data_IF_625222808850
#
_entry.id   IF_625222808850
#
_cell.length_a   1.000
_cell.length_b   1.000
_cell.length_c   1.000
_cell.angle_alpha   90.00
_cell.angle_beta   90.00
_cell.angle_gamma   90.00
#
_symmetry.space_group_name_H-M   'P 1'
#
loop_
_entity.id
_entity.type
_entity.pdbx_description
1 polymer ?
#
# COMPACT_ATOMS: atom_id res chain seq x y z
N UNK A 1 -23.98 52.64 31.02
CA UNK A 1 -25.37 52.06 31.28
C UNK A 1 -24.68 50.52 31.30
N UNK A 2 -24.51 49.81 32.11
CA UNK A 2 -24.33 48.28 32.18
C UNK A 2 -24.29 47.61 33.33
N UNK A 3 -24.78 47.90 34.57
CA UNK A 3 -25.16 47.45 35.67
C UNK A 3 -26.41 47.56 35.92
N UNK A 4 -27.39 47.14 35.32
CA UNK A 4 -28.84 46.57 35.39
C UNK A 4 -28.22 44.85 35.32
N UNK A 5 -29.30 44.82 36.57
CA UNK A 5 -29.25 42.89 36.71
C UNK A 5 -30.07 42.33 35.88
N UNK A 6 -31.19 42.72 34.49
CA UNK A 6 -31.90 42.74 33.91
C UNK A 6 -30.73 42.57 32.36
N UNK A 7 -29.71 42.69 32.27
CA UNK A 7 -28.56 42.60 31.27
C UNK A 7 -27.57 41.41 31.82
N UNK A 8 -28.26 40.68 32.85
CA UNK A 8 -26.26 39.73 33.63
C UNK A 8 -26.37 38.64 32.75
N UNK A 9 -27.41 38.03 31.55
CA UNK A 9 -27.81 36.99 30.87
C UNK A 9 -26.88 37.33 29.30
N UNK A 10 -27.48 38.36 29.08
CA UNK A 10 -26.72 38.98 27.71
C UNK A 10 -25.17 39.17 28.36
N UNK A 11 -24.84 39.33 29.36
CA UNK A 11 -23.65 40.10 29.62
C UNK A 11 -22.50 38.44 29.67
N UNK A 12 -23.09 37.77 30.17
CA UNK A 12 -22.41 36.60 29.91
C UNK A 12 -22.34 35.90 29.14
N UNK A 13 -23.61 36.07 28.12
CA UNK A 13 -23.65 35.44 26.90
C UNK A 13 -22.20 36.29 25.71
N UNK A 14 -22.08 37.54 25.91
CA UNK A 14 -21.33 38.33 25.61
C UNK A 14 -19.87 37.91 25.90
N UNK A 15 -19.66 37.53 27.25
CA UNK A 15 -18.41 37.44 27.46
C UNK A 15 -17.75 36.15 27.30
N UNK A 16 -18.72 34.75 27.39
CA UNK A 16 -18.52 33.84 26.53
C UNK A 16 -18.57 33.38 24.84
N UNK A 17 -18.63 34.68 24.33
CA UNK A 17 -18.73 34.80 22.86
C UNK A 17 -17.23 35.13 22.60
N UNK A 18 -16.92 36.43 23.64
CA UNK A 18 -15.47 37.18 23.56
C UNK A 18 -14.32 35.80 23.91
N UNK A 19 -14.88 35.05 25.02
CA UNK A 19 -13.83 33.86 25.47
C UNK A 19 -13.25 32.69 24.03
N UNK A 20 -14.20 32.56 23.55
CA UNK A 20 -14.24 32.02 22.34
C UNK A 20 -13.50 32.61 20.79
N UNK A 21 -13.29 33.55 20.28
CA UNK A 21 -13.35 34.25 19.38
C UNK A 21 -12.50 35.33 18.96
N UNK A 22 -10.77 34.37 19.70
CA UNK A 22 -9.37 35.69 19.29
C UNK A 22 -9.57 36.34 18.33
N UNK A 23 -9.93 35.94 17.06
CA UNK A 23 -9.89 36.44 15.63
C UNK A 23 -10.52 37.80 15.45
N UNK A 24 -11.98 37.42 15.94
CA UNK A 24 -13.14 38.34 16.35
C UNK A 24 -12.32 39.63 16.66
N UNK A 25 -11.97 39.30 17.79
CA UNK A 25 -11.47 40.59 18.73
C UNK A 25 -10.46 41.68 17.47
N UNK A 26 -9.71 40.66 16.90
CA UNK A 26 -8.67 41.69 16.29
C UNK A 26 -8.88 42.32 15.00
N UNK A 27 -10.13 41.81 14.44
CA UNK A 27 -11.14 42.62 14.05
C UNK A 27 -11.88 43.85 14.03
N UNK A 28 -11.91 43.84 15.16
CA UNK A 28 -13.31 44.78 16.13
C UNK A 28 -12.49 45.99 16.63
N UNK A 29 -10.88 45.14 17.28
CA UNK A 29 -9.93 46.24 17.48
C UNK A 29 -8.83 47.10 16.54
N UNK A 30 -9.55 47.11 15.59
CA UNK A 30 -9.34 48.05 14.29
C UNK A 30 -9.89 49.79 14.99
N UNK A 31 -9.29 50.59 15.80
CA UNK A 31 -9.51 51.56 16.10
C UNK A 31 -9.74 52.28 14.88
N UNK A 32 -11.08 53.24 14.37
CA UNK A 32 -11.48 54.07 13.52
C UNK A 32 -10.70 55.12 14.21
N UNK A 33 -9.63 55.89 13.45
CA UNK A 33 -8.89 57.44 13.33
C UNK A 33 -10.25 58.27 13.67
N UNK A 34 -10.02 59.29 14.96
CA UNK A 34 -10.66 60.30 14.79
C UNK A 34 -10.67 61.36 14.14
N UNK A 35 -11.30 61.35 12.81
CA UNK A 35 -11.24 62.30 11.66
C UNK A 35 -11.84 63.87 12.56
N UNK A 36 -11.22 64.78 12.85
CA UNK A 36 -11.46 65.89 13.07
C UNK A 36 -12.57 66.61 11.93
N UNK A 37 -13.62 67.76 11.81
CA UNK A 37 -14.37 68.45 11.34
C UNK A 37 -13.40 69.55 11.05
N UNK A 38 -13.29 70.14 9.82
CA UNK A 38 -12.33 71.24 8.90
C UNK A 38 -13.94 71.87 8.24
N UNK A 39 -14.17 73.34 8.28
CA UNK A 39 -14.49 73.99 7.48
C UNK A 39 -16.21 73.80 6.83
N UNK A 40 -16.64 74.81 7.55
CA UNK A 40 -17.59 75.62 7.00
C UNK A 40 -17.40 75.84 5.07
N UNK A 41 -18.14 75.79 4.10
CA UNK A 41 -18.80 76.63 3.73
C UNK A 41 -19.84 76.25 2.92
N UNK A 42 -21.11 77.21 1.84
CA UNK A 42 -22.20 77.35 1.97
C UNK A 42 -22.23 76.99 0.39
N UNK A 43 -23.43 76.62 -0.07
CA UNK A 43 -23.63 76.50 -1.57
C UNK A 43 -25.16 75.73 -1.56
N UNK A 44 -26.46 77.23 -1.78
CA UNK A 44 -27.62 76.64 -2.77
C UNK A 44 -27.52 76.27 -3.74
N UNK A 45 -28.50 74.97 -4.24
CA UNK A 45 -28.86 74.79 -5.39
C UNK A 45 -30.03 73.43 -5.41
N UNK A 46 -30.81 73.37 -5.73
CA UNK A 46 -32.28 73.03 -6.45
C UNK A 46 -32.01 70.64 -6.40
N UNK A 47 -33.20 70.69 -5.82
CA UNK A 47 -34.21 69.81 -6.61
C UNK A 47 -33.71 68.57 -7.01
N UNK A 48 -34.28 67.01 -6.31
CA UNK A 48 -33.80 65.92 -7.49
C UNK A 48 -34.63 64.75 -5.84
N UNK A 49 -35.67 64.57 -6.02
CA UNK A 49 -36.04 62.94 -5.79
C UNK A 49 -35.41 62.40 -4.71
N UNK A 50 -36.29 62.41 -3.49
CA UNK A 50 -36.09 61.55 -1.76
C UNK A 50 -36.12 60.03 -2.60
N UNK A 51 -35.01 59.40 -2.35
CA UNK A 51 -35.17 57.51 -1.69
C UNK A 51 -34.60 57.39 -0.47
N UNK A 52 -35.17 58.08 0.35
CA UNK A 52 -35.19 57.73 2.04
C UNK A 52 -35.53 56.28 2.31
N UNK A 53 -34.92 55.59 3.35
CA UNK A 53 -34.94 54.45 3.53
C UNK A 53 -36.17 54.43 3.45
N UNK A 54 -37.22 53.36 3.35
CA UNK A 54 -38.76 53.25 3.43
C UNK A 54 -39.39 53.58 4.98
N UNK A 55 -40.28 53.69 5.40
CA UNK A 55 -41.04 53.74 6.42
C UNK A 55 -40.73 53.04 7.33
N UNK A 56 -40.47 51.26 7.46
CA UNK A 56 -40.64 50.49 8.30
C UNK A 56 -38.90 50.43 8.27
N UNK A 57 -37.81 50.80 7.63
CA UNK A 57 -36.46 50.87 7.83
C UNK A 57 -36.23 52.15 8.41
N UNK A 58 -37.00 53.27 8.81
CA UNK A 58 -36.68 54.34 9.42
C UNK A 58 -37.30 53.66 10.74
N UNK A 59 -38.14 53.33 11.42
CA UNK A 59 -38.32 52.11 12.36
C UNK A 59 -37.31 51.44 13.17
N UNK A 60 -36.37 51.01 12.31
CA UNK A 60 -35.51 50.35 12.32
C UNK A 60 -34.12 50.74 12.92
N UNK A 61 -34.27 51.70 12.97
CA UNK A 61 -33.00 52.98 13.32
C UNK A 61 -33.45 53.91 14.43
N UNK A 62 -34.85 53.48 15.28
CA UNK A 62 -35.02 54.60 16.25
C UNK A 62 -34.93 53.13 17.30
N UNK A 63 -33.96 53.49 18.92
CA UNK A 63 -33.54 52.82 19.59
C UNK A 63 -34.60 52.75 20.99
N UNK A 64 -36.10 52.90 20.71
CA UNK A 64 -37.04 53.10 21.72
C UNK A 64 -38.10 52.39 22.19
N UNK A 65 -38.30 51.54 21.28
CA UNK A 65 -39.37 50.58 21.47
C UNK A 65 -38.80 49.54 21.41
N UNK A 66 -39.64 48.39 22.38
CA UNK A 66 -39.42 47.28 22.95
C UNK A 66 -39.76 45.76 22.05
N UNK A 67 -38.71 45.37 20.97
CA UNK A 67 -38.44 44.56 20.31
C UNK A 67 -39.27 43.27 20.58
N UNK A 68 -39.72 42.31 19.96
CA UNK A 68 -40.44 40.85 20.30
C UNK A 68 -39.36 40.33 19.78
N UNK A 69 -38.63 39.75 21.34
CA UNK A 69 -37.70 38.72 21.38
C UNK A 69 -37.46 37.71 20.70
N UNK A 70 -38.78 37.62 19.53
CA UNK A 70 -38.96 36.09 19.15
C UNK A 70 -38.77 36.49 17.68
N UNK A 71 -39.14 37.79 17.13
CA UNK A 71 -38.49 38.30 16.17
C UNK A 71 -37.10 38.75 15.99
N UNK A 72 -36.82 38.92 16.78
CA UNK A 72 -35.14 39.17 17.05
C UNK A 72 -34.15 37.96 16.73
N UNK A 73 -35.04 37.22 17.45
CA UNK A 73 -34.51 36.12 17.53
C UNK A 73 -34.66 35.01 15.93
N UNK A 74 -35.74 35.18 15.25
CA UNK A 74 -36.17 34.60 13.85
C UNK A 74 -35.03 35.31 13.35
N UNK A 75 -34.86 36.82 12.96
CA UNK A 75 -34.19 37.18 12.20
C UNK A 75 -32.67 36.63 12.50
N UNK A 76 -32.49 37.18 13.64
CA UNK A 76 -30.75 36.37 14.02
C UNK A 76 -30.48 34.68 13.64
N UNK A 77 -31.78 33.99 13.75
CA UNK A 77 -31.36 32.52 13.13
C UNK A 77 -32.07 32.35 11.83
N UNK A 78 -32.29 33.49 11.05
CA UNK A 78 -32.40 33.41 9.58
C UNK A 78 -31.18 33.84 8.86
N UNK A 79 -29.96 34.95 9.35
CA UNK A 79 -28.76 35.41 9.01
C UNK A 79 -27.91 34.89 9.55
N UNK A 80 -27.79 34.16 10.73
CA UNK A 80 -26.75 33.95 11.42
C UNK A 80 -27.17 32.07 11.65
N UNK A 81 -27.61 31.60 11.42
CA UNK A 81 -27.83 30.30 11.73
C UNK A 81 -28.57 29.53 10.42
N UNK A 82 -27.31 28.88 9.96
CA UNK A 82 -27.46 28.14 8.62
C UNK A 82 -26.59 28.05 7.13
N UNK A 83 -25.77 29.24 6.68
CA UNK A 83 -25.00 29.23 5.51
C UNK A 83 -23.98 27.96 5.64
N UNK A 84 -23.68 27.28 6.63
CA UNK A 84 -23.12 25.99 6.18
C UNK A 84 -24.38 24.41 6.01
N UNK A 85 -25.59 24.84 5.64
CA UNK A 85 -26.24 24.24 5.76
C UNK A 85 -27.13 24.22 4.46
N UNK A 86 -26.53 25.02 3.89
CA UNK A 86 -26.92 25.65 2.87
C UNK A 86 -26.16 25.31 1.94
N UNK A 87 -24.89 25.78 1.64
CA UNK A 87 -23.34 25.28 1.08
C UNK A 87 -23.32 23.40 1.19
N UNK A 88 -23.87 22.66 2.35
CA UNK A 88 -23.69 21.16 2.42
C UNK A 88 -24.81 21.20 1.15
N UNK A 89 -26.17 21.34 1.22
CA UNK A 89 -27.55 21.19 0.46
C UNK A 89 -26.83 21.60 -0.97
N UNK A 90 -26.17 22.61 -1.04
CA UNK A 90 -25.76 23.05 -3.37
C UNK A 90 -24.58 22.01 -3.22
N UNK A 91 -23.69 21.27 -2.18
CA UNK A 91 -22.80 20.37 -2.66
C UNK A 91 -23.26 19.13 -2.81
N UNK A 92 -24.04 18.70 -1.91
CA UNK A 92 -24.99 17.26 -2.52
C UNK A 92 -25.66 17.22 -3.76
N UNK A 93 -26.24 18.43 -3.87
CA UNK A 93 -27.19 18.73 -4.77
C UNK A 93 -26.31 18.48 -6.41
N UNK A 94 -25.06 19.45 -5.58
CA UNK A 94 -24.20 19.29 -7.12
C UNK A 94 -23.61 17.96 -7.45
N UNK A 95 -23.27 17.08 -6.26
CA UNK A 95 -22.92 15.63 -5.98
C UNK A 95 -23.73 15.15 -6.74
N UNK A 96 -24.75 14.78 -6.56
CA UNK A 96 -26.06 13.86 -6.91
C UNK A 96 -26.12 14.27 -8.20
N UNK A 97 -25.68 15.29 -8.98
CA UNK A 97 -26.67 15.85 -9.91
C UNK A 97 -24.87 15.08 -10.97
N UNK A 98 -23.92 15.26 -10.41
CA UNK A 98 -22.36 14.82 -11.25
C UNK A 98 -22.44 13.27 -11.33
N UNK A 99 -23.16 12.58 -9.95
CA UNK A 99 -23.42 10.98 -10.31
C UNK A 99 -24.35 10.62 -11.16
N UNK A 100 -25.65 11.10 -11.06
CA UNK A 100 -26.38 11.14 -12.75
C UNK A 100 -25.89 11.20 -13.87
N UNK A 101 -24.87 12.25 -14.07
CA UNK A 101 -24.40 12.70 -15.54
C UNK A 101 -23.01 11.51 -16.22
N UNK A 102 -22.39 11.61 -14.69
CA UNK A 102 -21.17 11.04 -15.15
C UNK A 102 -20.90 9.50 -14.49
N UNK A 103 -21.99 8.75 -14.01
CA UNK A 103 -21.92 7.56 -13.58
C UNK A 103 -21.14 7.01 -12.12
N UNK A 104 -20.26 8.23 -11.79
CA UNK A 104 -19.56 8.14 -10.08
C UNK A 104 -19.05 9.48 -9.75
N UNK A 105 -18.56 9.35 -8.15
CA UNK A 105 -18.68 10.91 -7.94
C UNK A 105 -16.80 11.02 -7.99
N UNK A 106 -16.08 10.43 -8.88
CA UNK A 106 -14.78 11.18 -9.08
C UNK A 106 -14.46 12.58 -9.83
N UNK A 107 -15.21 13.56 -9.35
CA UNK A 107 -14.77 15.08 -10.11
C UNK A 107 -13.48 15.48 -10.08
N UNK A 108 -13.12 15.85 -11.13
CA UNK A 108 -11.54 16.66 -11.07
C UNK A 108 -11.57 18.02 -9.99
N UNK A 109 -10.47 17.53 -9.35
CA UNK A 109 -10.37 18.89 -7.77
C UNK A 109 -10.65 20.31 -9.16
N UNK A 110 -10.48 20.56 -9.88
CA UNK A 110 -11.12 22.08 -10.90
C UNK A 110 -11.96 22.19 -11.14
N UNK A 111 -12.95 20.90 -11.14
CA UNK A 111 -14.00 20.75 -11.57
C UNK A 111 -15.12 21.73 -10.81
N UNK A 112 -16.04 22.76 -11.78
CA UNK A 112 -16.95 23.19 -10.78
C UNK A 112 -18.37 23.27 -11.93
N UNK A 113 -19.35 23.40 -11.30
CA UNK A 113 -20.47 23.10 -12.04
C UNK A 113 -20.82 24.36 -13.38
N UNK A 114 -21.55 23.43 -14.63
CA UNK A 114 -21.58 24.11 -15.37
C UNK A 114 -22.72 25.27 -14.95
N UNK A 115 -23.16 26.08 -15.75
CA UNK A 115 -24.49 27.11 -15.60
C UNK A 115 -25.69 26.64 -15.74
N UNK A 116 -26.11 25.90 -16.63
CA UNK A 116 -27.23 25.19 -16.54
C UNK A 116 -27.15 24.07 -15.92
N UNK A 117 -26.37 23.98 -14.36
CA UNK A 117 -26.28 23.04 -13.11
C UNK A 117 -27.62 24.24 -12.36
N UNK A 118 -28.04 23.76 -11.56
CA UNK A 118 -28.57 24.04 -10.39
C UNK A 118 -28.02 23.73 -9.41
N UNK A 119 -26.73 23.88 -7.67
CA UNK A 119 -26.58 25.08 -8.49
C UNK A 119 -25.18 25.49 -9.36
N UNK A 120 -25.20 26.39 -10.28
CA UNK A 120 -24.16 26.88 -11.19
C UNK A 120 -23.42 27.10 -10.61
N UNK A 121 -21.71 27.35 -11.11
CA UNK A 121 -20.53 28.11 -10.43
C UNK A 121 -20.27 27.16 -9.16
N UNK A 122 -20.54 26.24 -8.70
CA UNK A 122 -20.05 25.38 -7.52
C UNK A 122 -18.99 24.34 -7.82
N UNK A 123 -17.49 25.17 -6.55
CA UNK A 123 -16.44 24.53 -6.56
C UNK A 123 -16.85 22.82 -6.32
N UNK A 124 -17.65 22.09 -7.30
CA UNK A 124 -17.88 20.89 -6.47
C UNK A 124 -16.60 19.89 -6.74
N UNK A 125 -15.25 20.23 -7.15
CA UNK A 125 -14.22 19.16 -7.25
C UNK A 125 -13.39 19.27 -5.76
N UNK A 126 -13.19 20.89 -5.39
CA UNK A 126 -12.65 21.27 -4.50
C UNK A 126 -13.39 20.86 -2.66
N UNK A 127 -14.87 20.95 -2.83
CA UNK A 127 -15.62 21.02 -2.23
C UNK A 127 -15.60 19.24 -1.47
N UNK A 128 -15.74 17.98 -2.64
CA UNK A 128 -15.11 17.15 -2.38
C UNK A 128 -13.51 16.39 -1.91
N UNK A 129 -13.12 17.18 -2.14
CA UNK A 129 -11.61 17.33 -1.54
C UNK A 129 -12.04 17.85 -0.42
N UNK A 130 -11.84 18.83 0.27
CA UNK A 130 -12.52 19.28 1.75
C UNK A 130 -13.00 18.37 2.59
N UNK A 131 -14.29 17.55 1.94
CA UNK A 131 -15.05 16.61 2.59
C UNK A 131 -13.84 15.03 2.81
N UNK A 132 -13.27 14.88 1.86
CA UNK A 132 -12.26 13.74 2.41
C UNK A 132 -11.45 14.42 3.48
N UNK A 133 -10.82 15.41 3.26
CA UNK A 133 -9.96 15.71 4.21
C UNK A 133 -11.10 15.89 5.48
N UNK A 134 -12.30 16.38 5.77
CA UNK A 134 -12.79 16.08 7.18
C UNK A 134 -12.84 15.16 7.62
N UNK A 135 -13.29 14.17 7.01
CA UNK A 135 -13.80 12.78 7.03
C UNK A 135 -12.14 12.03 7.56
N UNK A 136 -11.21 11.94 6.90
CA UNK A 136 -9.79 11.72 7.39
C UNK A 136 -9.69 12.17 8.79
N UNK A 137 -9.87 13.16 8.72
CA UNK A 137 -9.38 14.05 10.05
C UNK A 137 -10.17 13.62 11.25
N UNK A 138 -11.30 12.77 10.84
CA UNK A 138 -12.80 12.86 11.89
C UNK A 138 -13.31 13.92 12.59
N UNK A 139 -13.52 14.99 11.53
CA UNK A 139 -14.18 16.17 11.66
C UNK A 139 -15.54 16.16 10.95
N UNK A 140 -15.62 15.00 10.18
CA UNK A 140 -16.86 15.31 9.31
C UNK A 140 -18.04 14.77 10.20
N UNK A 141 -19.35 14.92 10.09
CA UNK A 141 -20.55 14.59 10.86
C UNK A 141 -20.79 13.04 10.40
N UNK A 142 -21.22 12.31 10.89
CA UNK A 142 -21.64 11.09 10.88
C UNK A 142 -22.71 10.57 9.50
N UNK A 143 -23.83 11.71 10.14
CA UNK A 143 -24.83 11.79 9.17
C UNK A 143 -24.34 11.82 7.37
N UNK A 144 -23.59 13.10 7.68
CA UNK A 144 -23.11 13.34 6.65
C UNK A 144 -22.05 12.90 5.22
N UNK A 145 -20.86 11.87 6.06
CA UNK A 145 -20.56 10.69 5.88
C UNK A 145 -21.38 10.04 4.71
N UNK A 146 -22.30 9.25 5.78
CA UNK A 146 -23.51 8.56 5.08
C UNK A 146 -24.18 8.94 4.32
N UNK A 147 -24.45 10.72 3.70
CA UNK A 147 -25.18 11.05 2.58
C UNK A 147 -24.34 10.86 1.44
N UNK A 148 -23.17 10.91 1.69
CA UNK A 148 -21.85 10.87 0.63
C UNK A 148 -21.45 9.13 0.41
N UNK A 149 -21.24 8.78 1.51
CA UNK A 149 -21.58 7.08 0.90
C UNK A 149 -23.00 6.76 -0.34
N UNK A 150 -23.90 6.78 0.24
CA UNK A 150 -25.26 7.17 -0.38
C UNK A 150 -24.98 7.10 -1.87
N UNK A 151 -24.17 8.74 -2.20
CA UNK A 151 -23.91 8.54 -3.58
C UNK A 151 -22.62 8.28 -4.13
N UNK A 152 -21.78 7.14 -3.75
CA UNK A 152 -20.74 6.23 -4.11
C UNK A 152 -19.28 7.12 -3.72
N UNK A 153 -19.35 7.66 -2.89
CA UNK A 153 -17.99 8.59 -1.96
C UNK A 153 -17.16 7.46 -1.85
N UNK A 154 -16.12 8.37 -2.84
CA UNK A 154 -14.59 7.57 -2.52
C UNK A 154 -13.58 8.27 -1.38
N UNK A 155 -13.51 7.51 -0.51
CA UNK A 155 -12.82 8.71 0.46
C UNK A 155 -11.20 8.43 0.81
N UNK A 156 -10.72 7.21 0.10
CA UNK A 156 -9.81 6.56 0.05
C UNK A 156 -9.43 5.85 -1.07
N UNK A 157 -8.68 5.84 -2.06
CA UNK A 157 -8.25 5.31 -2.81
C UNK A 157 -7.38 4.45 -2.74
N UNK A 158 -6.61 4.21 -1.60
CA UNK A 158 -5.79 3.05 -1.57
C UNK A 158 -6.30 2.14 -0.34
N UNK A 159 -7.76 2.45 0.49
CA UNK A 159 -8.19 1.60 1.12
C UNK A 159 -9.91 0.74 0.19
N UNK A 160 -9.71 1.46 -1.09
CA UNK A 160 -10.66 0.67 -2.07
C UNK A 160 -10.06 -0.40 -2.64
N UNK A 161 -8.37 0.22 -2.80
CA UNK A 161 -7.08 -0.68 -3.84
C UNK A 161 -6.72 -1.92 -2.81
N UNK A 162 -7.24 -1.70 -1.15
CA UNK A 162 -6.82 -2.59 -0.26
C UNK A 162 -8.30 -3.71 -0.18
N UNK A 163 -8.96 -3.18 -0.03
CA UNK A 163 -10.77 -3.92 0.06
C UNK A 163 -10.36 -4.72 -1.03
N UNK A 164 -10.32 -3.93 -2.69
CA UNK A 164 -10.58 -5.18 -3.50
C UNK A 164 -9.43 -6.35 -3.70
N UNK A 165 -7.88 -6.05 -3.38
CA UNK A 165 -7.39 -6.69 -2.94
C UNK A 165 -7.65 -8.00 -1.88
N UNK A 166 -7.92 -7.60 -0.42
CA UNK A 166 -8.03 -8.59 0.41
C UNK A 166 -9.37 -9.33 -0.03
N UNK A 167 -10.46 -9.09 -0.99
CA UNK A 167 -11.38 -9.33 -1.69
C UNK A 167 -10.85 -10.42 -2.30
N UNK A 168 -9.67 -10.40 -3.62
CA UNK A 168 -9.25 -11.38 -4.41
C UNK A 168 -8.00 -12.59 -3.65
N UNK A 169 -7.46 -12.01 -2.17
CA UNK A 169 -6.92 -12.69 -1.38
C UNK A 169 -7.53 -13.80 -1.01
N UNK A 170 -8.80 -13.29 -0.15
CA UNK A 170 -9.82 -14.19 0.26
C UNK A 170 -9.92 -15.65 -0.37
N UNK A 171 -10.79 -15.12 -1.71
CA UNK A 171 -11.19 -15.75 -2.80
C UNK A 171 -10.14 -16.65 -3.30
N UNK A 172 -8.66 -16.33 -3.52
CA UNK A 172 -7.37 -17.16 -3.20
C UNK A 172 -7.16 -18.03 -2.50
N UNK A 173 -7.40 -17.62 -1.57
CA UNK A 173 -7.02 -18.32 0.27
C UNK A 173 -8.15 -19.59 -0.32
N UNK A 174 -9.65 -19.25 -0.39
CA UNK A 174 -10.75 -20.18 -0.33
C UNK A 174 -10.22 -21.54 -0.97
N UNK A 175 -9.58 -21.48 -2.34
CA UNK A 175 -9.27 -22.37 -3.34
C UNK A 175 -8.15 -22.93 -2.68
N UNK A 176 -7.13 -22.13 -2.51
CA UNK A 176 -5.66 -22.79 -2.19
C UNK A 176 -5.27 -23.25 -0.99
N UNK A 177 -6.35 -23.26 -0.51
CA UNK A 177 -6.52 -22.80 1.37
C UNK A 177 -5.04 -22.25 2.41
N UNK A 178 -4.17 -21.34 1.20
CA UNK A 178 -2.92 -20.14 1.83
C UNK A 178 -3.53 -19.42 1.51
N UNK A 179 -2.32 -18.05 2.04
CA UNK A 179 -2.38 -17.13 1.15
C UNK A 179 -1.29 -16.43 0.32
N UNK A 180 -0.28 -17.48 0.15
CA UNK A 180 1.11 -17.14 -0.50
C UNK A 180 1.40 -17.60 -1.69
N UNK A 181 0.66 -16.81 -2.45
CA UNK A 181 0.82 -16.84 -4.42
C UNK A 181 1.96 -16.43 -4.76
N UNK A 182 2.54 -17.28 -6.32
CA UNK A 182 3.55 -16.88 -6.81
C UNK A 182 3.03 -15.36 -6.98
N UNK A 183 4.18 -14.92 -7.59
CA UNK A 183 4.02 -13.10 -7.88
C UNK A 183 3.64 -13.01 -8.85
N UNK A 184 3.51 -13.96 -9.77
CA UNK A 184 2.82 -13.63 -10.84
C UNK A 184 1.31 -14.21 -11.17
N UNK A 185 1.07 -14.38 -9.72
CA UNK A 185 -0.61 -14.89 -9.93
C UNK A 185 -1.06 -14.09 -10.11
N UNK A 186 -2.48 -14.20 -11.00
CA UNK A 186 -3.32 -13.15 -11.15
C UNK A 186 -5.23 -14.22 -10.28
N UNK A 187 -5.86 -13.23 -10.10
CA UNK A 187 -7.50 -14.40 -9.60
C UNK A 187 -8.35 -13.46 -10.03
N UNK A 188 -8.90 -13.24 -11.24
CA UNK A 188 -10.17 -12.63 -11.69
C UNK A 188 -9.94 -11.57 -11.97
N UNK A 189 -8.57 -11.65 -13.15
CA UNK A 189 -7.79 -10.64 -13.33
C UNK A 189 -7.09 -9.75 -12.20
N UNK A 190 -7.30 -9.58 -11.52
CA UNK A 190 -6.44 -8.70 -10.25
C UNK A 190 -5.24 -9.49 -9.96
N UNK A 191 -3.83 -9.06 -9.76
CA UNK A 191 -2.73 -9.10 -9.61
C UNK A 191 -2.52 -9.52 -8.07
N UNK A 192 -3.01 -10.55 -7.70
CA UNK A 192 -2.79 -11.08 -6.64
C UNK A 192 -1.86 -11.77 -5.75
N UNK A 193 -0.57 -12.00 -6.80
CA UNK A 193 0.39 -12.54 -6.14
C UNK A 193 1.31 -11.03 -6.15
N UNK A 194 1.50 -9.99 -6.81
CA UNK A 194 1.99 -8.93 -6.98
C UNK A 194 1.10 -7.86 -5.15
N UNK A 195 0.00 -7.99 -5.49
CA UNK A 195 -0.75 -7.14 -4.70
C UNK A 195 -0.33 -7.94 -3.02
N UNK A 196 0.31 -9.36 -2.38
CA UNK A 196 0.31 -9.56 -1.61
C UNK A 196 1.70 -9.66 -1.10
N UNK A 197 2.76 -9.59 -1.85
CA UNK A 197 3.91 -9.17 -2.20
C UNK A 197 3.93 -7.78 -1.69
N UNK A 198 3.41 -6.46 -1.80
CA UNK A 198 3.15 -5.53 -1.49
C UNK A 198 3.00 -5.53 -0.02
N UNK A 199 2.09 -6.38 0.14
CA UNK A 199 1.46 -6.51 1.06
C UNK A 199 2.74 -6.79 2.17
N UNK A 200 3.24 -7.85 2.16
CA UNK A 200 4.21 -8.07 3.09
C UNK A 200 5.40 -7.50 3.09
N UNK A 201 5.90 -6.33 2.16
CA UNK A 201 6.84 -5.20 1.88
C UNK A 201 6.34 -4.10 3.38
N UNK A 202 4.81 -3.85 3.04
CA UNK A 202 4.30 -3.29 4.22
C UNK A 202 4.43 -3.43 5.25
N UNK A 203 4.21 -5.04 6.04
CA UNK A 203 4.42 -5.46 7.28
C UNK A 203 5.92 -5.42 7.49
N UNK A 204 7.09 -5.84 6.88
CA UNK A 204 8.37 -6.27 7.52
C UNK A 204 8.54 -4.45 7.58
N UNK A 205 8.23 -3.13 7.02
CA UNK A 205 8.36 -1.77 7.02
C UNK A 205 7.96 -1.53 8.80
N UNK A 206 6.74 -2.08 8.98
CA UNK A 206 6.10 -1.71 9.98
C UNK A 206 6.11 -2.48 11.66
N UNK A 207 7.26 -4.02 11.28
CA UNK A 207 7.88 -4.28 11.87
C UNK A 207 9.14 -3.85 12.55
N UNK A 208 9.85 -3.47 11.54
CA UNK A 208 11.07 -2.01 11.41
C UNK A 208 10.97 -1.66 12.19
N UNK A 209 9.71 -0.46 11.97
CA UNK A 209 9.52 0.30 12.59
C UNK A 209 9.26 0.52 13.99
N UNK A 210 8.87 -0.79 13.76
CA UNK A 210 8.24 -0.96 15.73
C UNK A 210 9.31 -1.71 16.29
N UNK A 211 10.41 -2.58 16.01
CA UNK A 211 11.63 -2.65 16.00
C UNK A 211 12.87 -1.46 16.29
N UNK A 212 12.73 -0.62 16.12
CA UNK A 212 13.63 0.87 15.97
C UNK A 212 13.01 1.65 17.71
N UNK A 213 11.69 1.51 17.76
CA UNK A 213 10.88 2.16 18.51
C UNK A 213 11.24 1.66 19.96
N UNK A 214 10.92 0.44 20.03
CA UNK A 214 11.71 -0.43 20.95
C UNK A 214 13.34 -0.51 21.59
N UNK A 215 13.64 -0.09 20.69
CA UNK A 215 15.35 0.40 20.47
C UNK A 215 15.40 1.45 20.73
N UNK A 216 14.49 2.68 21.12
CA UNK A 216 14.44 3.96 21.44
C UNK A 216 14.75 4.51 20.23
N UNK A 217 15.17 3.99 18.77
CA UNK A 217 15.76 5.20 18.18
C UNK A 217 14.53 5.90 16.82
N UNK A 218 14.59 7.13 16.57
CA UNK A 218 13.14 7.32 15.90
C UNK A 218 13.26 6.79 14.56
N UNK A 219 12.09 7.22 14.06
CA UNK A 219 11.58 6.43 12.80
C UNK A 219 11.10 7.84 11.76
N UNK A 220 12.28 7.41 10.58
CA UNK A 220 11.99 8.55 9.73
C UNK A 220 10.70 8.82 9.34
N UNK A 221 9.58 7.68 8.99
CA UNK A 221 8.78 8.03 8.10
C UNK A 221 7.84 6.22 8.55
N UNK A 222 6.07 6.26 8.74
CA UNK A 222 5.67 5.63 8.74
C UNK A 222 5.10 5.31 7.68
N UNK A 223 5.10 6.45 6.43
CA UNK A 223 4.35 6.21 5.13
C UNK A 223 4.79 4.85 4.38
N UNK A 224 3.47 4.45 4.09
CA UNK A 224 3.19 3.09 3.71
C UNK A 224 3.73 1.64 4.52
N UNK A 225 4.09 1.89 5.57
CA UNK A 225 4.31 0.52 6.14
C UNK A 225 2.23 0.19 6.77
N UNK A 226 2.29 -1.18 6.79
CA UNK A 226 0.82 -1.71 7.08
C UNK A 226 0.39 -1.27 8.19
N UNK A 227 -0.51 -0.74 8.27
CA UNK A 227 -1.67 -0.74 9.90
C UNK A 227 -2.04 -1.75 10.27
N UNK A 228 -2.18 -1.48 11.33
CA UNK A 228 -2.68 -2.82 12.82
C UNK A 228 -3.65 -3.67 11.89
N UNK A 229 -4.75 -2.94 11.68
CA UNK A 229 -6.24 -3.12 11.12
C UNK A 229 -6.04 -4.25 9.60
N UNK A 230 -5.21 -3.51 9.17
CA UNK A 230 -5.08 -4.09 7.45
C UNK A 230 -3.90 -5.57 7.40
N UNK A 231 -3.19 -5.61 8.87
CA UNK A 231 -2.43 -6.82 9.20
C UNK A 231 -3.58 -8.01 9.56
N UNK A 232 -4.31 -7.46 10.34
CA UNK A 232 -5.06 -8.41 11.24
C UNK A 232 -5.86 -8.90 10.18
N UNK A 233 -6.92 -8.03 9.48
CA UNK A 233 -7.34 -8.82 7.95
C UNK A 233 -6.71 -9.83 7.31
N UNK A 234 -5.17 -9.73 7.00
CA UNK A 234 -4.78 -10.50 6.33
C UNK A 234 -4.18 -12.01 7.48
N UNK A 235 -3.74 -11.75 8.54
CA UNK A 235 -3.82 -12.50 8.91
C UNK A 235 -4.48 -13.62 9.83
N UNK A 236 -6.27 -12.94 9.76
CA UNK A 236 -7.53 -14.11 9.60
C UNK A 236 -7.68 -14.96 8.51
N UNK A 237 -7.07 -14.60 7.35
CA UNK A 237 -6.99 -15.59 5.86
C UNK A 237 -5.91 -16.48 6.43
N UNK A 238 -4.96 -16.23 6.61
CA UNK A 238 -3.55 -17.30 6.91
C UNK A 238 -2.31 -16.53 7.66
N UNK A 239 -2.21 -16.78 8.81
CA UNK A 239 -1.36 -16.52 10.06
C UNK A 239 -0.13 -16.58 9.37
N UNK A 240 0.27 -17.50 7.64
CA UNK A 240 1.26 -17.52 7.85
C UNK A 240 1.84 -16.63 6.42
N UNK A 241 0.51 -15.49 6.08
CA UNK A 241 0.82 -15.20 4.72
C UNK A 241 2.22 -14.39 5.14
N UNK A 242 2.77 -13.99 5.84
CA UNK A 242 4.32 -13.19 5.79
C UNK A 242 5.01 -13.71 6.90
N UNK A 243 5.44 -15.03 6.38
CA UNK A 243 6.62 -15.59 7.20
C UNK A 243 8.11 -14.71 7.09
N UNK A 244 8.89 -14.99 8.35
CA UNK A 244 9.92 -14.41 8.51
C UNK A 244 10.68 -14.97 7.74
N UNK A 245 10.86 -15.91 7.00
CA UNK A 245 11.95 -16.91 5.98
C UNK A 245 11.01 -16.85 4.33
N UNK A 246 11.63 -17.44 3.74
CA UNK A 246 11.30 -17.41 1.99
C UNK A 246 10.12 -17.65 1.52
N UNK A 247 8.99 -17.58 1.00
CA UNK A 247 7.63 -17.41 1.14
C UNK A 247 7.65 -18.48 -0.39
N UNK A 248 8.50 -19.15 -1.11
CA UNK A 248 8.45 -20.21 -1.81
C UNK A 248 8.76 -21.64 -0.55
N UNK A 249 9.59 -21.32 0.12
CA UNK A 249 9.48 -22.67 1.24
C UNK A 249 8.31 -22.50 2.28
N UNK A 250 7.82 -21.41 2.79
CA UNK A 250 6.42 -21.43 3.34
C UNK A 250 5.12 -22.41 2.46
N UNK A 251 5.47 -22.17 1.40
CA UNK A 251 4.49 -22.53 0.27
C UNK A 251 4.48 -23.84 -0.04
N UNK A 252 5.75 -24.38 -0.40
CA UNK A 252 6.10 -25.30 -0.55
C UNK A 252 5.74 -26.56 1.14
N UNK A 253 5.99 -25.68 1.99
CA UNK A 253 5.49 -26.33 2.76
C UNK A 253 4.21 -26.88 3.46
N UNK A 254 3.01 -25.59 3.27
CA UNK A 254 2.14 -25.73 3.64
C UNK A 254 1.33 -26.57 2.46
N UNK A 255 1.65 -26.84 0.71
CA UNK A 255 1.48 -27.92 -0.01
C UNK A 255 1.78 -29.39 0.47
N UNK A 256 3.01 -29.48 0.72
CA UNK A 256 2.80 -30.91 2.20
C UNK A 256 2.51 -31.17 3.10
N UNK A 257 1.81 -29.95 3.47
CA UNK A 257 0.99 -29.94 5.04
C UNK A 257 -0.34 -31.01 4.40
N UNK A 258 -0.84 -29.89 3.41
CA UNK A 258 -2.12 -30.24 2.96
C UNK A 258 -2.39 -31.58 2.56
N UNK A 259 -1.34 -32.21 1.46
CA UNK A 259 -1.16 -33.49 1.16
C UNK A 259 -0.98 -34.49 2.39
N UNK A 260 -0.72 -34.58 3.53
CA UNK A 260 -0.41 -35.40 4.64
C UNK A 260 -2.10 -35.02 5.16
N UNK A 261 -2.58 -33.96 5.14
CA UNK A 261 -3.97 -33.65 5.85
C UNK A 261 -5.31 -34.60 5.15
N UNK A 262 -5.05 -34.43 3.74
CA UNK A 262 -5.69 -35.04 2.59
C UNK A 262 -5.18 -37.13 2.56
N UNK A 263 -4.91 -37.37 3.29
CA UNK A 263 -4.43 -38.78 3.73
C UNK A 263 -3.30 -39.33 2.72
N UNK A 264 -2.40 -38.01 1.98
CA UNK A 264 -1.47 -38.63 0.84
C UNK A 264 -0.12 -38.64 1.73
N UNK A 265 1.35 -39.27 0.86
CA UNK A 265 2.33 -39.18 1.57
C UNK A 265 3.35 -38.55 0.84
N UNK A 266 4.29 -38.07 1.24
CA UNK A 266 5.47 -37.15 0.77
C UNK A 266 5.91 -37.97 -0.45
N UNK A 267 6.18 -36.73 -1.34
CA UNK A 267 7.07 -37.68 -2.29
C UNK A 267 8.79 -37.37 -2.07
N UNK A 268 9.51 -38.40 -2.32
CA UNK A 268 10.72 -38.12 -1.80
C UNK A 268 11.63 -38.08 -2.95
N UNK A 269 11.11 -38.32 -4.11
CA UNK A 269 11.65 -37.84 -5.03
C UNK A 269 11.49 -36.71 -6.33
N UNK A 270 12.46 -36.00 -6.96
CA UNK A 270 11.93 -34.96 -8.18
C UNK A 270 11.30 -35.46 -8.72
N UNK A 271 9.99 -34.43 -9.30
CA UNK A 271 9.06 -35.03 -10.45
C UNK A 271 8.39 -35.82 -9.90
N UNK A 272 7.80 -36.58 -8.83
CA UNK A 272 7.03 -37.06 -8.13
C UNK A 272 5.54 -36.68 -8.49
N UNK A 273 5.42 -35.25 -7.53
CA UNK A 273 4.29 -34.41 -7.36
C UNK A 273 4.55 -33.38 -7.35
N UNK A 274 3.77 -32.78 -8.76
CA UNK A 274 4.18 -31.28 -8.94
C UNK A 274 2.92 -30.75 -8.20
N UNK A 275 2.89 -29.98 -7.30
CA UNK A 275 1.47 -28.68 -6.86
C UNK A 275 1.30 -27.48 -7.18
N UNK A 276 0.43 -26.71 -7.84
CA UNK A 276 0.43 -25.58 -7.61
C UNK A 276 1.88 -24.88 -8.50
N UNK A 277 2.53 -25.80 -9.95
CA UNK A 277 3.54 -25.66 -10.16
C UNK A 277 5.18 -25.81 -9.02
N UNK A 278 4.76 -26.31 -7.85
CA UNK A 278 6.07 -26.72 -7.33
C UNK A 278 6.08 -28.04 -6.99
N UNK A 279 7.30 -28.52 -7.31
CA UNK A 279 7.68 -29.94 -7.51
C UNK A 279 8.54 -30.02 -6.05
N UNK A 280 7.47 -30.79 -5.30
CA UNK A 280 7.39 -31.13 -3.50
C UNK A 280 8.26 -32.37 -3.76
N UNK A 281 8.64 -32.75 -4.65
CA UNK A 281 9.94 -34.60 -4.74
C UNK A 281 11.23 -33.42 -4.28
N UNK A 282 11.25 -32.64 -5.62
CA UNK A 282 12.16 -31.73 -5.50
C UNK A 282 12.81 -30.68 -4.28
N UNK A 283 12.02 -30.09 -3.66
CA UNK A 283 11.60 -29.71 -2.63
C UNK A 283 12.42 -30.18 -1.40
N UNK A 284 11.14 -31.37 -0.99
CA UNK A 284 11.78 -32.08 -0.11
C UNK A 284 12.86 -32.30 0.35
N UNK A 285 13.48 -33.13 -1.10
CA UNK A 285 15.16 -33.55 -1.17
C UNK A 285 16.24 -32.33 -0.77
N UNK A 286 15.86 -31.28 -1.31
CA UNK A 286 16.58 -29.64 -1.21
C UNK A 286 16.69 -29.62 0.57
N UNK A 287 15.58 -29.91 1.12
CA UNK A 287 15.99 -29.31 2.27
C UNK A 287 16.13 -30.78 3.01
N UNK A 288 16.08 -31.79 2.56
CA UNK A 288 16.71 -33.01 3.61
C UNK A 288 18.44 -33.11 3.56
N UNK A 289 19.05 -32.44 1.85
CA UNK A 289 20.30 -32.15 1.76
C UNK A 289 20.68 -30.60 2.43
N UNK A 290 19.87 -30.20 2.72
CA UNK A 290 20.64 -28.64 2.66
C UNK A 290 20.18 -28.36 4.50
N UNK A 291 19.64 -29.22 4.96
CA UNK A 291 18.93 -29.30 6.68
C UNK A 291 19.66 -28.68 7.85
N UNK A 292 21.34 -28.20 7.53
CA UNK A 292 21.79 -27.60 8.29
C UNK A 292 22.16 -26.12 8.33
N UNK A 293 21.21 -25.53 6.51
CA UNK A 293 21.14 -24.33 6.22
C UNK A 293 19.84 -23.67 7.25
N UNK A 294 18.85 -24.47 7.66
CA UNK A 294 17.42 -24.31 7.96
C UNK A 294 17.21 -23.17 9.01
N UNK A 295 16.70 -22.53 9.44
CA UNK A 295 16.49 -21.85 10.74
C UNK A 295 16.04 -23.19 11.64
N UNK A 296 16.06 -22.83 13.15
CA UNK A 296 15.92 -24.05 13.98
C UNK A 296 14.44 -24.38 14.00
N UNK A 297 13.70 -23.20 13.80
CA UNK A 297 11.80 -23.17 13.12
C UNK A 297 11.90 -23.91 12.16
N UNK A 298 12.31 -24.21 11.19
CA UNK A 298 12.12 -24.59 9.97
C UNK A 298 12.77 -25.90 10.19
N UNK A 299 13.65 -26.66 10.46
CA UNK A 299 14.10 -28.02 11.06
C UNK A 299 12.98 -28.25 12.17
N UNK A 300 12.37 -27.55 13.41
CA UNK A 300 11.35 -28.30 13.97
C UNK A 300 9.88 -28.35 13.41
N UNK A 301 9.59 -27.66 12.45
CA UNK A 301 8.67 -27.74 11.59
C UNK A 301 8.73 -28.91 10.71
N UNK A 302 9.86 -29.34 9.73
CA UNK A 302 10.01 -30.43 8.83
C UNK A 302 9.98 -31.25 9.37
N UNK A 303 10.50 -31.80 10.82
CA UNK A 303 10.69 -32.97 11.39
C UNK A 303 8.85 -33.32 12.35
N UNK A 304 9.03 -32.44 13.13
CA UNK A 304 7.65 -32.84 13.86
C UNK A 304 6.40 -32.78 12.82
N UNK A 305 5.92 -31.64 11.98
CA UNK A 305 5.21 -31.67 11.26
C UNK A 305 4.81 -32.52 10.06
N UNK A 306 5.83 -32.46 9.13
CA UNK A 306 6.27 -33.22 7.96
C UNK A 306 6.74 -35.02 7.66
N UNK A 307 7.09 -35.05 9.36
CA UNK A 307 8.12 -36.31 9.72
C UNK A 307 9.10 -36.18 8.94
N UNK A 308 9.84 -35.50 8.38
CA UNK A 308 11.48 -35.23 7.52
C UNK A 308 12.55 -35.70 8.40
N UNK A 309 13.62 -36.34 7.82
CA UNK A 309 14.68 -36.49 8.59
C UNK A 309 15.87 -35.66 7.57
N UNK A 310 17.01 -35.31 8.25
CA UNK A 310 18.21 -34.67 7.64
C UNK A 310 18.52 -35.76 6.52
N UNK A 311 19.02 -35.52 5.33
CA UNK A 311 19.72 -37.07 4.64
C UNK A 311 20.57 -37.37 5.15
N UNK A 312 20.84 -39.05 4.71
CA UNK A 312 21.61 -40.06 5.69
C UNK A 312 22.80 -39.67 4.53
N UNK A 313 23.87 -40.30 4.81
CA UNK A 313 25.11 -40.09 4.56
C UNK A 313 25.33 -41.02 3.08
N UNK A 314 24.44 -41.97 2.76
CA UNK A 314 24.23 -42.38 1.49
C UNK A 314 23.54 -41.39 0.53
N UNK A 315 22.71 -41.23 1.28
CA UNK A 315 22.09 -39.69 0.18
C UNK A 315 22.72 -38.80 0.17
N UNK A 316 23.71 -38.03 0.78
CA UNK A 316 24.55 -36.94 0.93
C UNK A 316 24.95 -37.23 -1.08
N UNK A 317 25.40 -36.37 -1.79
CA UNK A 317 25.77 -36.18 -2.81
C UNK A 317 27.44 -36.20 -2.80
N UNK A 318 28.17 -37.45 -3.45
CA UNK A 318 29.24 -37.54 -2.93
C UNK A 318 30.31 -36.30 -3.35
N UNK A 319 30.82 -35.67 -2.47
CA UNK A 319 32.00 -34.79 -2.90
C UNK A 319 33.19 -34.84 -3.22
N UNK A 320 32.81 -34.61 -4.80
CA UNK A 320 34.27 -34.93 -5.55
C UNK A 320 34.98 -33.92 -4.71
N UNK A 321 36.03 -34.62 -4.92
CA UNK A 321 37.99 -33.11 -4.85
C UNK A 321 37.55 -32.44 -5.84
N UNK A 322 38.47 -31.78 -5.85
CA UNK A 322 38.84 -30.72 -7.11
C UNK A 322 39.98 -31.48 -8.02
N UNK A 323 40.48 -32.13 -7.68
CA UNK A 323 41.38 -33.77 -8.15
C UNK A 323 40.60 -34.33 -8.66
N UNK A 324 39.62 -35.19 -8.05
CA UNK A 324 38.29 -35.67 -8.30
C UNK A 324 37.26 -35.58 -9.86
N UNK A 325 37.20 -33.76 -9.30
CA UNK A 325 36.74 -33.12 -10.62
C UNK A 325 37.26 -32.74 -11.91
N UNK A 326 38.62 -32.67 -11.83
CA UNK A 326 39.97 -31.99 -12.69
C UNK A 326 40.61 -33.40 -13.45
N UNK A 327 40.22 -34.92 -12.91
CA UNK A 327 39.97 -36.17 -13.50
C UNK A 327 39.36 -36.39 -14.38
N UNK A 328 37.57 -36.27 -13.31
CA UNK A 328 36.54 -36.75 -14.45
C UNK A 328 36.61 -35.33 -16.00
N UNK A 329 37.02 -34.69 -15.87
CA UNK A 329 36.69 -33.45 -16.79
C UNK A 329 37.87 -33.59 -17.74
N UNK A 330 38.80 -34.54 -17.23
CA UNK A 330 40.33 -34.88 -17.95
C UNK A 330 39.40 -35.84 -18.92
N UNK A 331 39.12 -36.76 -18.49
CA UNK A 331 38.49 -38.12 -18.76
C UNK A 331 37.39 -37.82 -19.95
N UNK A 332 36.36 -36.68 -19.62
CA UNK A 332 35.50 -36.24 -20.82
C UNK A 332 36.20 -35.78 -22.09
N UNK A 333 37.25 -34.93 -21.45
CA UNK A 333 37.99 -34.42 -22.33
C UNK A 333 38.74 -35.14 -23.60
N UNK A 334 39.09 -36.30 -23.21
CA UNK A 334 39.99 -37.32 -23.77
C UNK A 334 39.24 -38.02 -24.27
N UNK A 335 37.83 -38.65 -23.88
CA UNK A 335 36.21 -39.38 -24.43
C UNK A 335 36.32 -38.32 -26.30
N UNK A 336 35.70 -37.00 -26.01
CA UNK A 336 35.68 -36.30 -26.65
C UNK A 336 36.76 -35.91 -28.09
N UNK A 337 37.94 -35.87 -27.49
CA UNK A 337 39.19 -35.50 -28.24
C UNK A 337 39.30 -36.86 -29.09
N UNK A 338 38.98 -38.22 -28.50
CA UNK A 338 38.87 -39.25 -29.55
C UNK A 338 38.07 -39.55 -30.23
N UNK A 339 36.83 -39.04 -30.21
CA UNK A 339 35.77 -39.03 -31.28
C UNK A 339 36.22 -37.76 -32.23
N UNK A 340 36.47 -36.77 -31.52
CA UNK A 340 36.09 -35.53 -32.32
C UNK A 340 37.57 -34.96 -33.47
N UNK A 341 38.62 -35.75 -32.51
CA UNK A 341 40.23 -35.06 -32.84
C UNK A 341 40.36 -33.87 -32.14
N UNK A 342 39.74 -33.33 -31.94
CA UNK A 342 40.10 -32.00 -31.57
C UNK A 342 39.39 -31.29 -30.00
N UNK A 343 39.73 -30.47 -29.06
CA UNK A 343 38.96 -30.10 -28.31
C UNK A 343 38.29 -28.78 -28.55
N UNK A 344 38.04 -28.60 -29.82
CA UNK A 344 36.74 -27.22 -29.81
C UNK A 344 35.87 -27.15 -29.22
N UNK A 345 35.12 -27.38 -28.16
CA UNK A 345 34.18 -28.03 -27.43
C UNK A 345 32.95 -26.94 -27.53
N UNK A 346 31.85 -27.08 -27.96
CA UNK A 346 30.62 -25.85 -27.55
C UNK A 346 30.75 -25.40 -26.05
N UNK A 347 30.42 -24.06 -26.05
CA UNK A 347 30.26 -23.99 -24.39
C UNK A 347 29.08 -24.64 -23.56
N UNK A 348 28.24 -24.83 -24.08
CA UNK A 348 26.54 -25.95 -24.06
C UNK A 348 26.98 -27.61 -23.67
N UNK A 349 27.86 -27.76 -24.62
CA UNK A 349 28.02 -28.80 -24.46
C UNK A 349 28.13 -30.06 -23.27
N UNK A 350 27.56 -31.27 -23.04
CA UNK A 350 27.32 -32.06 -22.23
C UNK A 350 27.80 -33.44 -22.88
N UNK A 351 29.36 -33.78 -22.25
CA UNK A 351 29.29 -34.50 -22.51
C UNK A 351 28.94 -36.21 -22.03
N UNK A 352 28.47 -37.12 -22.53
CA UNK A 352 27.71 -38.44 -21.48
C UNK A 352 28.87 -39.17 -21.46
N UNK A 353 29.17 -39.39 -19.81
CA UNK A 353 30.09 -40.22 -19.32
C UNK A 353 29.21 -41.92 -18.84
N UNK A 354 29.92 -42.73 -18.90
CA UNK A 354 29.58 -43.84 -18.26
C UNK A 354 29.53 -43.61 -16.41
N UNK A 355 27.71 -44.24 -16.13
CA UNK A 355 27.46 -43.93 -14.35
C UNK A 355 27.40 -41.97 -14.20
N UNK A 356 27.04 -41.24 -15.43
CA UNK A 356 26.50 -39.90 -15.21
C UNK A 356 25.54 -39.36 -16.16
N UNK A 357 24.44 -39.95 -16.18
CA UNK A 357 23.25 -39.68 -16.43
C UNK A 357 23.03 -38.00 -17.01
N UNK A 358 23.18 -37.09 -16.40
CA UNK A 358 23.47 -35.70 -16.45
C UNK A 358 24.49 -34.88 -17.25
N UNK A 359 25.37 -36.37 -17.53
CA UNK A 359 26.44 -35.83 -18.65
C UNK A 359 27.43 -34.07 -18.11
N UNK A 360 28.74 -34.47 -18.57
CA UNK A 360 29.54 -33.69 -18.20
C UNK A 360 29.51 -32.49 -18.54
N UNK A 361 29.80 -31.54 -18.15
CA UNK A 361 29.73 -30.43 -18.58
C UNK A 361 30.90 -29.17 -18.94
N UNK A 362 31.52 -30.48 -20.27
CA UNK A 362 33.15 -30.02 -20.87
C UNK A 362 33.21 -28.73 -21.35
N UNK A 363 32.14 -28.54 -22.03
CA UNK A 363 31.93 -27.05 -22.84
C UNK A 363 32.22 -26.14 -22.16
N UNK A 364 32.02 -26.07 -21.13
CA UNK A 364 32.04 -24.85 -19.65
C UNK A 364 33.29 -25.16 -19.35
N UNK A 365 33.53 -26.33 -19.18
CA UNK A 365 34.89 -26.41 -18.35
C UNK A 365 36.10 -26.28 -19.12
N UNK A 366 36.13 -26.50 -20.48
CA UNK A 366 37.24 -26.32 -21.62
C UNK A 366 37.45 -25.11 -21.99
N UNK A 367 36.05 -23.83 -21.89
CA UNK A 367 36.11 -22.77 -22.23
C UNK A 367 36.63 -21.87 -20.70
N UNK A 368 36.35 -22.35 -19.69
CA UNK A 368 36.99 -21.91 -18.35
C UNK A 368 38.76 -22.00 -18.42
N UNK A 369 38.77 -23.36 -18.68
CA UNK A 369 40.38 -23.30 -18.66
C UNK A 369 40.98 -22.20 -19.71
N UNK A 370 40.30 -22.18 -20.61
CA UNK A 370 40.96 -21.04 -22.20
C UNK A 370 40.82 -20.05 -20.98
N UNK A 371 39.89 -19.09 -20.73
CA UNK A 371 40.05 -17.83 -19.83
C UNK A 371 40.74 -17.60 -18.53
N UNK A 372 41.20 -18.95 -17.81
CA UNK A 372 42.01 -18.64 -17.44
C UNK A 372 43.00 -19.63 -16.95
N UNK A 373 43.58 -19.80 -18.46
CA UNK A 373 44.78 -20.33 -18.61
C UNK A 373 46.13 -19.89 -17.74
N UNK A 374 46.01 -18.25 -17.27
CA UNK A 374 46.90 -17.75 -16.46
C UNK A 374 46.95 -18.11 -14.51
N UNK A 375 45.85 -19.14 -14.67
CA UNK A 375 45.35 -19.40 -13.14
C UNK A 375 45.64 -20.72 -13.14
N UNK A 376 46.09 -21.48 -14.08
CA UNK A 376 45.90 -23.06 -14.38
C UNK A 376 47.27 -23.42 -13.39
N UNK A 377 47.64 -24.64 -12.59
CA UNK A 377 49.23 -25.26 -12.50
C UNK A 377 49.69 -25.27 -13.56
N UNK A 378 50.95 -25.30 -13.99
CA UNK A 378 51.85 -25.54 -15.20
C UNK A 378 51.83 -26.91 -15.58
N UNK A 379 51.31 -28.09 -14.41
CA UNK A 379 50.99 -29.37 -14.66
C UNK A 379 49.70 -29.37 -15.32
N UNK A 380 48.65 -29.03 -14.97
CA UNK A 380 47.54 -28.91 -15.48
C UNK A 380 47.02 -28.53 -17.16
N UNK A 381 47.79 -26.86 -17.15
CA UNK A 381 48.11 -26.68 -18.62
C UNK A 381 48.91 -27.65 -19.34
N UNK A 382 49.90 -28.48 -19.04
CA UNK A 382 50.71 -29.29 -19.91
C UNK A 382 49.67 -30.52 -20.33
N UNK A 383 48.64 -30.81 -19.75
CA UNK A 383 47.96 -32.20 -19.59
C UNK A 383 46.68 -31.55 -20.83
N UNK A 384 46.51 -30.54 -20.55
CA UNK A 384 45.00 -30.09 -21.70
C UNK A 384 45.96 -29.67 -22.98
N UNK A 385 46.74 -29.31 -22.98
CA UNK A 385 47.89 -29.20 -24.17
C UNK A 385 48.28 -30.17 -25.13
N UNK A 386 48.82 -31.27 -24.42
CA UNK A 386 48.90 -32.88 -24.55
C UNK A 386 47.86 -33.27 -25.31
N UNK A 387 46.52 -32.93 -24.73
CA UNK A 387 45.64 -32.94 -25.22
C UNK A 387 44.87 -32.68 -26.79
N UNK A 388 45.93 -31.41 -27.18
CA UNK A 388 45.25 -30.72 -28.24
C UNK A 388 44.65 -29.61 -28.16
N UNK A 389 44.87 -29.09 -26.73
CA UNK A 389 43.93 -27.60 -26.50
C UNK A 389 44.87 -26.46 -27.11
N UNK A 390 43.99 -25.62 -27.43
CA UNK A 390 44.75 -24.34 -28.03
C UNK A 390 43.84 -23.46 -27.01
N UNK A 391 44.93 -22.65 -26.85
CA UNK A 391 45.24 -21.36 -25.56
C UNK A 391 44.61 -20.07 -26.41
N UNK A 392 44.74 -19.76 -27.58
CA UNK A 392 44.41 -18.31 -28.26
C UNK A 392 42.56 -18.05 -29.07
#
# INVERSE_FOLDING_TARGET
>A
MLTSKAYDGLAKVLAALRSHDSDAVEQLAVSQARSRPAGNETGEGESGSQEGPSAPARELLKFSTPRDPAQLAAFVSLRILRPENTFWRRGIQAASRYVKECGDLRAPYSFVTPQEWAPAGFPLGTWLADQRRFFNAGQLDADRAQELDGLGMVWSHFDVAFAEGLTAAKEWAAVHFHLLPPISATWNGYPVGAWVKNQRTAAKLANANTARREEGLEVESSAGALTEDRRDALEDIDPAWCPAWDTGWQRCYRLSRMRIEAGGTLPLTPGQVTVQGEDLGRWIQAQRLGWDKLATGQQWMLENMLGLSPAGEDELPVKRTQADKWALNMEAARQFHAREGHLNVPRKHLEQMDGDEAGVKLGMFVDNARRRADKLTPERHAELTALGMRWA
#
